data_IF_860129762243
#
_entry.id   IF_860129762243
#
_cell.length_a   1.000
_cell.length_b   1.000
_cell.length_c   1.000
_cell.angle_alpha   90.00
_cell.angle_beta   90.00
_cell.angle_gamma   90.00
#
_symmetry.space_group_name_H-M   'P 1'
#
loop_
_entity.id
_entity.type
_entity.pdbx_description
1 polymer ?
#
# COMPACT_ATOMS: atom_id res chain seq x y z
N UNK A 1 2.35 28.22 -23.94
CA UNK A 1 1.71 27.54 -22.87
C UNK A 1 2.18 26.05 -23.04
N UNK A 2 3.00 25.30 -22.24
CA UNK A 2 3.90 23.93 -22.21
C UNK A 2 2.40 23.40 -22.86
N UNK A 3 3.02 21.81 -22.77
CA UNK A 3 2.29 20.52 -23.25
C UNK A 3 2.71 19.32 -21.94
N UNK A 4 1.24 19.18 -21.79
CA UNK A 4 1.60 18.10 -20.25
C UNK A 4 1.07 16.86 -21.09
N UNK A 5 2.07 15.89 -20.57
CA UNK A 5 2.03 14.42 -20.52
C UNK A 5 1.60 13.41 -19.09
N UNK A 6 0.49 13.02 -18.91
CA UNK A 6 0.55 12.34 -18.05
C UNK A 6 0.05 10.94 -17.96
N UNK A 7 1.29 10.53 -17.08
CA UNK A 7 1.63 8.60 -16.95
C UNK A 7 0.50 7.91 -15.91
N UNK A 8 -0.64 7.36 -16.47
CA UNK A 8 -0.90 6.47 -15.31
C UNK A 8 -0.16 5.06 -15.05
N UNK A 9 0.51 5.27 -13.87
CA UNK A 9 1.11 3.96 -13.77
C UNK A 9 0.11 2.95 -12.66
N UNK A 10 -0.22 1.66 -13.11
CA UNK A 10 -0.48 0.32 -12.03
C UNK A 10 -0.10 -1.00 -12.17
N UNK A 11 -0.40 -1.82 -11.69
CA UNK A 11 -0.19 -3.32 -12.12
C UNK A 11 -0.49 -3.68 -13.61
N UNK A 12 -0.12 -4.67 -14.09
CA UNK A 12 0.42 -5.02 -15.58
C UNK A 12 -1.29 -5.71 -15.42
N UNK A 13 -2.06 -5.96 -14.15
CA UNK A 13 -3.13 -6.15 -14.10
C UNK A 13 -4.37 -5.72 -14.10
N UNK A 14 -3.99 -4.60 -13.51
CA UNK A 14 -4.76 -3.88 -13.52
C UNK A 14 -6.00 -3.09 -14.82
N UNK A 15 -7.20 -2.61 -14.89
CA UNK A 15 -7.93 -2.63 -15.80
C UNK A 15 -7.94 -1.31 -16.35
N UNK A 16 -6.49 -1.53 -17.13
CA UNK A 16 -6.10 0.32 -17.94
C UNK A 16 -7.44 0.39 -18.99
N UNK A 17 -8.12 -0.51 -19.60
CA UNK A 17 -9.63 -0.32 -20.54
C UNK A 17 -10.84 0.31 -19.92
N UNK A 18 -10.63 0.29 -18.90
CA UNK A 18 -11.74 0.74 -17.76
C UNK A 18 -10.86 2.39 -17.16
N UNK A 19 -10.28 2.75 -17.19
CA UNK A 19 -9.35 3.92 -17.20
C UNK A 19 -9.42 4.83 -18.64
N UNK A 20 -8.83 4.09 -19.64
CA UNK A 20 -9.13 5.19 -21.02
C UNK A 20 -10.36 5.44 -21.41
N UNK A 21 -11.37 4.37 -21.44
CA UNK A 21 -12.87 4.71 -21.70
C UNK A 21 -13.33 5.88 -20.70
N UNK A 22 -12.92 5.66 -19.37
CA UNK A 22 -13.72 7.27 -18.38
C UNK A 22 -12.41 8.17 -17.95
N UNK A 23 -11.85 8.61 -19.05
CA UNK A 23 -10.46 9.95 -19.48
C UNK A 23 -11.77 10.83 -19.82
N UNK A 24 -11.75 11.88 -19.47
CA UNK A 24 -12.21 13.20 -20.03
C UNK A 24 -11.82 13.11 -21.42
N UNK A 25 -12.89 13.42 -22.54
CA UNK A 25 -12.78 13.79 -23.97
C UNK A 25 -11.85 15.02 -24.31
N UNK A 26 -12.54 15.85 -23.33
CA UNK A 26 -11.81 17.51 -23.43
C UNK A 26 -10.77 17.43 -22.03
N UNK A 27 -9.66 17.25 -22.75
CA UNK A 27 -8.29 17.71 -21.32
C UNK A 27 -7.21 18.21 -22.27
N UNK A 28 -6.67 18.96 -21.09
CA UNK A 28 -5.51 19.69 -21.95
C UNK A 28 -3.89 19.41 -21.54
N UNK A 29 -4.11 17.84 -21.50
CA UNK A 29 -3.07 16.99 -21.85
C UNK A 29 -2.89 15.58 -22.70
N UNK A 30 -1.68 15.00 -22.51
CA UNK A 30 -1.73 13.60 -23.03
C UNK A 30 -1.94 12.31 -22.39
N UNK A 31 -2.81 11.96 -22.72
CA UNK A 31 -2.45 10.31 -21.56
C UNK A 31 -1.41 8.85 -21.95
N UNK A 32 -0.81 8.81 -21.15
CA UNK A 32 -0.31 7.39 -21.41
C UNK A 32 -0.57 6.12 -20.43
N UNK A 33 -1.00 5.11 -20.65
CA UNK A 33 -0.56 3.96 -19.33
C UNK A 33 0.53 3.26 -19.35
N UNK A 34 1.09 3.16 -18.38
CA UNK A 34 2.45 2.47 -17.70
C UNK A 34 2.00 1.22 -16.96
N UNK A 35 2.07 -0.01 -17.70
CA UNK A 35 1.91 -1.29 -16.66
C UNK A 35 3.28 -1.74 -16.23
N UNK A 36 3.15 -2.03 -14.48
CA UNK A 36 4.11 -2.50 -13.93
C UNK A 36 4.42 -2.08 -12.63
N UNK A 37 4.88 -2.81 -11.79
CA UNK A 37 4.92 -2.21 -10.19
C UNK A 37 6.08 -1.35 -10.50
N UNK A 38 5.77 -0.03 -9.34
CA UNK A 38 5.93 1.23 -8.89
C UNK A 38 7.24 0.92 -8.09
N UNK A 39 7.66 -0.54 -7.88
CA UNK A 39 8.30 -0.89 -7.19
C UNK A 39 9.73 -1.17 -7.68
N UNK A 40 9.24 -1.01 -8.99
CA UNK A 40 10.72 -1.15 -10.06
C UNK A 40 10.58 0.14 -10.81
N UNK A 41 11.78 -0.28 -11.78
CA UNK A 41 11.95 1.02 -12.66
C UNK A 41 10.76 1.16 -13.58
N UNK A 42 9.99 2.53 -14.10
CA UNK A 42 9.04 2.51 -15.28
C UNK A 42 9.58 3.71 -16.13
N UNK A 43 10.39 4.37 -15.93
CA UNK A 43 10.64 5.45 -16.99
C UNK A 43 12.08 5.88 -17.34
N UNK A 44 12.71 6.12 -17.76
CA UNK A 44 13.78 6.75 -18.80
C UNK A 44 13.81 7.41 -17.40
N UNK A 45 15.84 7.92 -17.38
CA UNK A 45 16.40 8.61 -16.98
C UNK A 45 15.64 10.08 -16.63
N UNK A 46 15.38 10.84 -15.60
CA UNK A 46 15.32 12.27 -15.73
C UNK A 46 13.84 12.40 -16.99
N UNK A 47 12.90 11.75 -17.13
CA UNK A 47 12.14 11.78 -17.85
C UNK A 47 10.76 12.07 -16.93
N UNK A 48 10.71 12.65 -15.65
CA UNK A 48 9.36 13.25 -14.61
C UNK A 48 9.93 14.12 -14.53
N UNK A 49 8.72 15.29 -14.44
CA UNK A 49 8.89 16.65 -13.92
C UNK A 49 7.80 16.18 -12.44
N UNK A 50 7.28 15.55 -11.93
CA UNK A 50 6.63 15.65 -11.43
C UNK A 50 6.33 14.26 -11.11
N UNK A 51 6.32 13.59 -10.03
CA UNK A 51 5.55 12.42 -9.30
C UNK A 51 4.39 12.50 -8.14
N UNK A 52 3.11 11.85 -8.59
CA UNK A 52 2.64 11.39 -7.57
C UNK A 52 2.07 10.37 -7.37
N UNK A 53 1.60 9.99 -6.05
CA UNK A 53 1.46 8.55 -5.88
C UNK A 53 -0.05 8.95 -4.38
N UNK A 54 -1.26 8.21 -4.46
CA UNK A 54 -2.26 8.32 -3.18
C UNK A 54 -2.66 6.74 -3.11
N UNK A 55 -2.29 6.33 -1.78
CA UNK A 55 -2.88 4.86 -1.01
C UNK A 55 -2.39 4.05 -1.97
N UNK A 56 -0.96 4.07 -2.75
CA UNK A 56 -0.59 2.88 -3.15
C UNK A 56 0.53 2.59 -2.17
N UNK A 57 1.32 3.32 -1.34
CA UNK A 57 2.56 3.04 -0.64
C UNK A 57 2.69 1.98 0.42
N UNK A 58 1.41 1.90 0.57
CA UNK A 58 1.04 0.60 1.97
C UNK A 58 1.44 -0.29 1.37
N UNK A 59 0.92 -0.83 0.24
CA UNK A 59 0.92 -2.07 -0.84
C UNK A 59 2.25 -2.69 -0.70
N UNK A 60 2.84 -3.69 0.36
CA UNK A 60 3.98 -4.13 -0.15
C UNK A 60 4.07 -5.03 -1.32
N UNK A 61 5.38 -5.09 -1.92
CA UNK A 61 5.66 -6.19 -2.78
C UNK A 61 5.82 -7.50 -3.45
N UNK A 62 5.50 -8.11 -1.96
CA UNK A 62 5.13 -9.27 -1.62
C UNK A 62 4.55 -9.62 -0.20
N UNK A 63 4.46 -10.36 0.36
CA UNK A 63 4.04 -10.83 1.34
C UNK A 63 5.92 -11.29 2.47
N UNK A 64 6.35 -10.90 3.44
CA UNK A 64 7.32 -11.32 3.98
C UNK A 64 7.47 -12.85 4.25
N UNK A 65 8.61 -13.79 3.63
CA UNK A 65 8.64 -14.91 3.82
C UNK A 65 8.49 -16.17 5.32
N UNK A 66 9.13 -14.84 6.23
CA UNK A 66 8.80 -15.52 8.10
C UNK A 66 7.34 -15.66 8.26
N UNK A 67 6.48 -14.76 7.40
CA UNK A 67 5.26 -15.05 8.06
C UNK A 67 4.73 -16.52 7.42
N UNK A 68 5.07 -17.19 6.51
CA UNK A 68 4.91 -18.55 6.04
C UNK A 68 5.28 -19.55 6.73
N UNK A 69 6.74 -19.19 7.32
CA UNK A 69 7.50 -20.28 7.82
C UNK A 69 6.97 -21.15 9.42
N UNK A 70 6.59 -21.91 9.26
CA UNK A 70 5.81 -22.55 10.84
C UNK A 70 7.34 -22.40 11.90
N UNK A 71 8.58 -22.29 11.52
CA UNK A 71 9.56 -22.32 12.36
C UNK A 71 10.27 -20.65 12.82
N UNK A 72 9.24 -20.07 12.13
CA UNK A 72 9.75 -18.61 12.05
C UNK A 72 8.84 -18.00 13.64
N UNK A 73 9.85 -17.74 14.54
CA UNK A 73 8.92 -16.50 15.53
C UNK A 73 7.63 -15.58 14.86
N UNK A 74 8.05 -15.21 12.97
CA UNK A 74 7.02 -14.30 13.00
C UNK A 74 6.33 -15.06 12.16
N UNK A 75 6.31 -16.68 12.47
CA UNK A 75 4.70 -17.26 11.94
C UNK A 75 3.25 -16.69 11.78
N UNK A 76 2.66 -15.97 11.09
CA UNK A 76 1.67 -15.53 11.60
C UNK A 76 0.24 -16.26 11.39
N UNK A 77 0.87 -17.65 12.35
CA UNK A 77 -0.57 -18.48 12.18
C UNK A 77 -1.82 -17.49 12.60
N UNK A 78 -3.33 -18.06 12.03
CA UNK A 78 -4.61 -18.02 12.42
C UNK A 78 -5.29 -16.70 11.86
N UNK A 79 -4.09 -15.81 11.30
CA UNK A 79 -4.17 -14.33 11.23
C UNK A 79 -4.20 -14.01 9.85
N UNK A 80 -4.56 -12.58 9.67
CA UNK A 80 -4.40 -12.07 7.88
C UNK A 80 -3.56 -11.09 8.08
N UNK A 81 -3.37 -10.53 9.38
CA UNK A 81 -2.28 -9.19 9.35
C UNK A 81 -1.64 -8.92 10.75
N UNK A 82 -1.10 -7.95 10.90
CA UNK A 82 0.43 -8.13 11.87
C UNK A 82 -0.79 -7.14 13.42
N UNK A 83 -1.91 -6.38 12.75
CA UNK A 83 -2.50 -5.91 14.10
C UNK A 83 -2.74 -6.37 15.55
N UNK A 84 -3.09 -7.75 15.45
CA UNK A 84 -3.37 -8.66 16.74
C UNK A 84 -2.52 -9.63 16.70
N UNK A 85 -1.29 -9.61 16.18
CA UNK A 85 -0.11 -10.21 15.77
C UNK A 85 0.67 -10.02 17.39
N UNK A 86 2.45 -11.12 17.00
CA UNK A 86 3.32 -10.54 18.10
C UNK A 86 4.11 -9.75 17.23
N UNK A 87 5.43 -9.10 18.41
CA UNK A 87 5.85 -8.00 17.28
C UNK A 87 6.56 -8.08 16.14
N UNK A 88 7.07 -9.79 16.59
CA UNK A 88 8.17 -10.44 15.08
C UNK A 88 7.10 -10.16 13.97
N UNK A 89 5.66 -10.64 14.03
CA UNK A 89 5.22 -10.32 12.79
C UNK A 89 5.14 -8.63 12.48
N UNK A 90 5.07 -7.71 12.95
CA UNK A 90 5.13 -6.80 12.88
C UNK A 90 6.19 -5.86 12.17
N UNK A 91 7.49 -6.45 12.99
CA UNK A 91 8.43 -6.31 12.72
C UNK A 91 9.19 -7.30 11.43
N UNK A 92 8.61 -8.48 10.72
CA UNK A 92 8.66 -8.96 9.55
C UNK A 92 8.26 -7.71 8.32
N UNK A 93 6.82 -7.19 8.83
CA UNK A 93 6.52 -6.22 7.86
C UNK A 93 6.89 -4.92 7.38
N UNK A 94 7.33 -4.37 8.81
CA UNK A 94 8.11 -3.41 8.70
C UNK A 94 9.72 -3.33 7.97
N UNK A 95 10.12 -4.85 7.86
CA UNK A 95 11.20 -4.65 7.23
C UNK A 95 11.26 -4.76 5.53
N UNK A 96 10.03 -5.58 5.27
CA UNK A 96 9.41 -5.47 4.23
C UNK A 96 9.22 -4.07 3.42
N UNK A 97 8.52 -3.32 3.92
CA UNK A 97 8.29 -2.30 3.84
C UNK A 97 9.49 -1.41 3.63
N UNK A 98 10.44 -1.53 4.39
CA UNK A 98 11.54 -0.12 4.65
C UNK A 98 12.03 -0.64 3.32
N UNK A 99 12.92 -2.03 2.98
CA UNK A 99 13.01 -2.49 1.48
C UNK A 99 12.21 -2.03 -0.01
N UNK A 100 11.06 -1.81 0.61
CA UNK A 100 10.41 -1.83 -0.55
C UNK A 100 10.43 -0.01 -0.98
N UNK A 101 10.46 0.68 0.08
CA UNK A 101 10.17 2.02 -0.25
C UNK A 101 11.45 2.60 -0.76
N UNK A 102 12.47 1.79 -0.13
CA UNK A 102 14.32 2.30 -0.78
C UNK A 102 13.98 1.96 -1.77
N UNK A 103 14.01 0.93 -2.22
CA UNK A 103 13.98 0.60 -3.53
C UNK A 103 12.83 1.23 -5.22
N UNK A 104 11.56 1.88 -3.60
CA UNK A 104 11.04 2.89 -4.46
C UNK A 104 11.52 3.90 -4.83
N UNK A 105 12.16 4.79 -3.61
CA UNK A 105 12.92 5.92 -3.74
C UNK A 105 14.25 6.20 -4.33
N UNK A 106 14.63 4.66 -4.52
CA UNK A 106 16.06 4.61 -5.60
C UNK A 106 16.01 4.84 -7.27
N UNK A 107 14.60 3.98 -7.05
CA UNK A 107 14.32 4.50 -9.08
C UNK A 107 13.25 5.79 -8.90
N UNK A 108 12.46 6.36 -8.50
CA UNK A 108 12.09 7.50 -8.54
C UNK A 108 13.35 8.72 -8.58
N UNK A 109 14.23 8.80 -8.21
CA UNK A 109 15.41 9.26 -8.23
C UNK A 109 16.61 9.12 -9.29
N UNK A 110 16.42 8.35 -9.72
CA UNK A 110 16.93 7.77 -11.17
C UNK A 110 15.51 8.77 -12.42
N UNK A 111 14.29 8.50 -12.30
CA UNK A 111 13.53 9.66 -13.25
C UNK A 111 12.72 9.93 -13.24
N UNK A 112 13.00 11.11 -12.08
CA UNK A 112 12.80 12.49 -11.85
C UNK A 112 13.83 13.58 -12.48
N UNK A 113 13.55 14.26 -12.79
CA UNK A 113 14.41 15.45 -13.35
C UNK A 113 15.13 15.77 -12.22
N UNK A 114 16.47 16.82 -12.60
CA UNK A 114 17.21 16.99 -11.14
C UNK A 114 15.84 18.61 -10.73
N UNK A 115 15.73 18.77 -9.25
CA UNK A 115 14.69 19.90 -9.07
C UNK A 115 13.27 19.51 -9.23
N UNK A 116 12.83 18.33 -9.64
CA UNK A 116 11.74 17.59 -9.81
C UNK A 116 11.03 17.67 -8.58
N UNK A 117 9.48 17.21 -7.98
CA UNK A 117 8.72 17.16 -7.06
C UNK A 117 8.10 15.67 -7.15
N UNK A 118 7.68 15.08 -6.26
CA UNK A 118 7.53 14.41 -5.30
C UNK A 118 6.14 14.46 -4.73
N UNK A 119 4.88 14.23 -4.75
CA UNK A 119 3.80 14.34 -3.44
C UNK A 119 3.55 12.73 -3.65
N UNK A 120 3.19 12.40 -1.95
CA UNK A 120 3.17 10.74 -1.51
C UNK A 120 1.79 11.29 -0.34
N UNK A 121 1.26 10.46 -1.32
CA UNK A 121 -0.09 10.39 0.43
C UNK A 121 -0.42 8.75 0.58
N UNK A 122 -0.26 8.52 1.58
CA UNK A 122 -0.52 7.21 2.01
C UNK A 122 -1.32 7.31 3.75
N UNK A 123 -1.72 5.96 3.89
CA UNK A 123 -2.14 5.85 5.49
C UNK A 123 -1.33 5.37 6.26
N UNK A 124 -1.14 6.03 7.32
CA UNK A 124 0.08 6.13 8.75
C UNK A 124 -0.80 5.75 9.91
N UNK A 125 0.04 5.29 10.34
CA UNK A 125 -0.14 5.37 12.50
C UNK A 125 0.47 6.28 13.07
N UNK A 126 -0.36 7.20 13.65
CA UNK A 126 0.00 8.55 14.44
C UNK A 126 1.23 7.87 15.62
N UNK A 127 2.68 8.07 15.57
CA UNK A 127 2.96 8.15 16.10
C UNK A 127 2.39 7.81 18.01
N UNK A 128 2.83 7.07 18.63
CA UNK A 128 2.62 6.22 20.07
C UNK A 128 0.78 5.83 20.38
N UNK A 129 0.32 5.35 19.13
CA UNK A 129 -1.05 4.95 18.70
C UNK A 129 -0.44 3.36 18.60
N UNK A 130 -1.40 2.72 19.31
CA UNK A 130 -0.62 1.17 19.04
C UNK A 130 -1.42 0.36 17.49
N UNK A 131 -0.85 -0.18 16.80
CA UNK A 131 -1.20 -0.36 15.34
C UNK A 131 -3.33 -1.35 15.55
N UNK A 132 -2.95 -1.50 16.53
CA UNK A 132 -4.45 -2.15 16.47
C UNK A 132 -5.65 -1.45 16.98
N UNK A 133 -5.73 -0.01 16.92
CA UNK A 133 -6.29 1.51 17.37
C UNK A 133 -6.63 1.79 15.81
N UNK A 134 -6.03 1.24 14.77
CA UNK A 134 -6.34 1.93 13.64
C UNK A 134 -7.87 1.27 12.98
N UNK A 135 -8.69 2.14 12.34
CA UNK A 135 -9.73 0.99 12.56
C UNK A 135 -9.84 0.56 11.21
N UNK A 136 -9.38 0.57 10.24
CA UNK A 136 -8.43 -0.51 9.21
C UNK A 136 -7.80 -1.55 9.77
N UNK A 137 -7.01 -2.19 10.57
CA UNK A 137 -6.27 -2.70 11.21
C UNK A 137 -7.35 -3.59 12.21
N UNK A 138 -8.37 -2.75 12.44
CA UNK A 138 -9.44 -3.81 12.99
C UNK A 138 -10.27 -4.39 12.04
N UNK A 139 -10.68 -3.72 11.10
CA UNK A 139 -11.55 -4.39 9.97
C UNK A 139 -10.56 -5.53 9.51
N UNK A 140 -9.35 -5.67 9.36
CA UNK A 140 -8.13 -6.85 8.81
C UNK A 140 -8.58 -7.85 9.63
N UNK A 141 -8.19 -7.48 11.00
CA UNK A 141 -8.78 -8.64 12.07
C UNK A 141 -9.78 -9.45 11.72
N UNK A 142 -11.13 -8.52 12.12
CA UNK A 142 -12.60 -9.05 11.68
C UNK A 142 -12.56 -10.14 9.98
N UNK A 143 -11.87 -9.41 8.96
CA UNK A 143 -11.77 -10.36 8.18
C UNK A 143 -10.71 -11.78 8.27
N UNK A 144 -10.12 -11.81 9.21
CA UNK A 144 -9.40 -12.80 9.42
C UNK A 144 -10.31 -13.84 10.21
N UNK A 145 -11.05 -13.30 11.60
CA UNK A 145 -11.72 -14.26 12.11
C UNK A 145 -13.00 -14.60 11.23
N UNK A 146 -13.33 -14.13 10.57
CA UNK A 146 -14.69 -14.62 9.48
C UNK A 146 -14.07 -15.96 8.18
N UNK A 147 -12.47 -15.80 8.32
CA UNK A 147 -12.07 -16.55 7.68
C UNK A 147 -11.85 -17.55 8.47
N UNK A 148 -11.36 -17.83 10.16
CA UNK A 148 -10.98 -18.47 10.64
C UNK A 148 -12.60 -19.18 11.10
N UNK A 149 -13.77 -18.65 11.24
CA UNK A 149 -15.28 -19.64 11.01
C UNK A 149 -15.03 -20.30 9.97
N UNK A 150 -14.71 -19.50 8.64
CA UNK A 150 -14.97 -20.64 7.58
C UNK A 150 -14.28 -21.94 7.11
N UNK A 151 -13.26 -21.48 8.41
CA UNK A 151 -11.98 -22.22 8.29
C UNK A 151 -12.84 -23.60 9.32
N UNK A 152 -13.14 -23.48 10.45
CA UNK A 152 -13.73 -24.67 10.91
C UNK A 152 -15.26 -25.12 10.19
N UNK A 153 -15.99 -24.29 9.62
CA UNK A 153 -17.13 -25.10 9.29
C UNK A 153 -16.59 -26.00 7.70
N UNK A 154 -15.38 -25.84 7.70
CA UNK A 154 -14.94 -26.82 6.65
C UNK A 154 -15.23 -26.28 5.32
N UNK A 155 -15.25 -24.69 4.84
CA UNK A 155 -15.47 -24.06 3.53
C UNK A 155 -14.06 -23.66 3.28
N UNK A 156 -12.54 -23.52 3.71
CA UNK A 156 -11.71 -23.52 3.52
C UNK A 156 -10.86 -24.73 4.37
N UNK A 157 -9.65 -25.13 4.24
CA UNK A 157 -8.79 -25.35 5.22
C UNK A 157 -7.78 -24.34 6.08
N UNK A 158 -7.18 -24.56 6.92
CA UNK A 158 -7.04 -23.99 8.35
C UNK A 158 -5.55 -23.57 7.24
N UNK A 159 -4.82 -24.50 6.80
CA UNK A 159 -3.55 -24.21 5.85
C UNK A 159 -3.91 -22.96 5.06
N UNK A 160 -4.94 -22.88 4.10
CA UNK A 160 -5.43 -21.57 3.40
C UNK A 160 -5.04 -20.34 4.29
N UNK A 161 -5.88 -20.32 5.10
CA UNK A 161 -6.26 -19.49 6.41
C UNK A 161 -5.07 -18.78 6.79
N UNK A 162 -3.96 -19.68 7.24
CA UNK A 162 -2.73 -19.75 7.86
C UNK A 162 -1.72 -18.68 6.89
N UNK A 163 -1.91 -18.94 5.43
CA UNK A 163 -1.00 -18.73 4.09
C UNK A 163 -1.83 -17.27 4.15
N UNK A 164 -3.02 -16.76 4.47
CA UNK A 164 -3.64 -15.64 3.66
C UNK A 164 -3.07 -14.60 4.58
N UNK A 165 -2.20 -13.62 4.37
CA UNK A 165 -1.64 -12.73 4.82
C UNK A 165 -1.98 -11.26 3.53
N UNK A 166 -2.13 -10.22 4.12
CA UNK A 166 -2.53 -9.15 3.89
C UNK A 166 -0.85 -7.87 3.24
N UNK A 167 -0.56 -8.23 2.46
CA UNK A 167 0.76 -7.32 1.96
C UNK A 167 0.50 -5.89 1.98
N UNK A 168 0.00 -5.50 3.53
CA UNK A 168 -0.43 -4.38 3.74
C UNK A 168 0.30 -3.81 4.64
N UNK A 169 1.14 -2.74 4.93
CA UNK A 169 2.27 -1.80 6.17
C UNK A 169 1.45 -0.59 6.17
N UNK A 170 1.22 -0.44 7.62
CA UNK A 170 1.07 1.55 7.91
C UNK A 170 1.87 1.80 8.45
N UNK A 171 2.79 2.90 7.96
CA UNK A 171 3.92 2.85 8.40
C UNK A 171 3.89 4.11 9.55
N UNK A 172 4.84 4.65 10.45
CA UNK A 172 4.86 5.64 11.38
C UNK A 172 5.38 6.55 10.34
N UNK A 173 5.38 8.10 10.63
CA UNK A 173 5.46 9.15 9.84
C UNK A 173 7.09 9.55 9.74
N UNK A 174 7.33 9.07 11.35
CA UNK A 174 8.94 8.84 11.41
C UNK A 174 9.95 7.87 10.60
N UNK A 175 9.45 6.75 10.49
CA UNK A 175 10.39 5.72 10.09
C UNK A 175 10.08 6.24 8.23
N UNK A 176 8.88 6.95 7.59
CA UNK A 176 8.86 7.77 6.11
C UNK A 176 10.17 8.93 5.97
N UNK A 177 10.32 9.65 7.27
CA UNK A 177 11.35 10.20 7.46
C UNK A 177 12.91 9.90 7.47
N UNK A 178 12.90 8.76 8.07
CA UNK A 178 14.65 8.32 8.28
C UNK A 178 14.38 7.58 6.83
N UNK A 179 13.46 6.76 6.47
CA UNK A 179 13.94 6.02 4.95
C UNK A 179 14.17 7.23 3.90
N UNK A 180 13.52 8.39 4.09
CA UNK A 180 14.25 9.86 2.91
C UNK A 180 15.41 10.21 2.90
N UNK A 181 15.85 10.10 4.81
CA UNK A 181 16.74 10.50 5.34
C UNK A 181 17.90 9.98 4.28
N UNK A 182 17.55 8.50 4.50
CA UNK A 182 18.36 7.59 4.40
C UNK A 182 18.82 7.37 2.67
N UNK A 183 17.97 7.37 1.82
CA UNK A 183 18.12 7.69 0.81
C UNK A 183 19.06 8.11 -0.07
N UNK A 184 18.70 9.94 0.59
CA UNK A 184 19.42 10.78 0.36
C UNK A 184 18.89 11.76 -0.86
N UNK A 185 18.41 11.29 -1.65
CA UNK A 185 18.00 11.49 -3.10
C UNK A 185 17.18 13.07 -3.04
N UNK A 186 16.53 12.76 -1.48
CA UNK A 186 15.34 13.64 -2.00
C UNK A 186 15.58 14.65 -0.45
N UNK A 187 14.40 16.20 -0.63
CA UNK A 187 14.66 16.71 0.79
C UNK A 187 13.36 16.36 1.00
N UNK A 188 12.81 16.48 2.52
CA UNK A 188 11.24 16.31 2.95
C UNK A 188 11.01 17.74 2.54
N UNK A 189 10.18 18.88 1.48
CA UNK A 189 9.42 20.32 1.30
C UNK A 189 8.85 20.42 2.91
N UNK A 190 7.45 19.39 2.71
CA UNK A 190 6.70 19.24 3.46
C UNK A 190 6.14 17.72 3.90
N UNK A 191 5.60 17.57 5.21
CA UNK A 191 4.92 16.52 6.03
C UNK A 191 3.96 16.59 6.74
N UNK A 192 2.84 16.13 6.11
CA UNK A 192 1.59 16.57 7.07
C UNK A 192 0.54 15.80 7.18
N UNK A 193 -0.21 15.54 8.31
CA UNK A 193 -1.30 14.40 8.65
C UNK A 193 -2.39 15.08 8.19
N UNK A 194 -3.16 14.70 7.03
CA UNK A 194 -4.49 15.51 6.48
C UNK A 194 -5.49 14.29 7.56
N UNK A 195 -7.16 14.85 7.76
CA UNK A 195 -8.02 14.18 8.27
C UNK A 195 -9.44 14.13 7.62
N UNK A 196 -9.29 13.45 5.93
CA UNK A 196 -10.14 13.38 5.63
C UNK A 196 -11.25 13.10 6.16
N UNK A 197 -11.51 12.10 7.15
CA UNK A 197 -12.39 11.56 7.87
C UNK A 197 -13.42 12.43 8.73
N UNK A 198 -13.10 13.25 9.02
CA UNK A 198 -13.36 14.23 10.09
C UNK A 198 -14.49 14.95 9.47
N UNK A 199 -15.04 14.41 8.28
CA UNK A 199 -16.61 14.94 7.41
C UNK A 199 -17.48 13.57 7.44
N UNK A 200 -16.76 12.32 8.11
CA UNK A 200 -18.15 11.71 7.82
C UNK A 200 -18.62 10.97 9.35
N UNK A 201 -20.47 11.50 9.67
CA UNK A 201 -20.31 11.47 10.79
C UNK A 201 -21.17 10.37 10.98
N UNK A 202 -21.51 9.00 9.52
CA UNK A 202 -21.95 7.72 10.01
C UNK A 202 -21.16 7.06 9.22
N UNK A 203 -20.06 6.10 8.99
CA UNK A 203 -20.02 4.86 8.18
C UNK A 203 -21.01 3.77 8.44
N UNK A 204 -21.53 3.54 7.70
CA UNK A 204 -22.50 2.20 7.46
C UNK A 204 -21.94 1.51 7.20
N UNK A 205 -21.67 0.27 8.07
CA UNK A 205 -21.04 -0.94 7.89
C UNK A 205 -21.00 -1.86 6.57
N UNK A 206 -22.12 -1.51 5.89
CA UNK A 206 -21.84 -2.11 4.58
C UNK A 206 -21.19 -1.81 3.65
N UNK A 207 -21.17 0.48 3.56
CA UNK A 207 -19.61 0.98 3.12
C UNK A 207 -18.60 0.70 3.38
N UNK A 208 -18.31 0.36 4.63
CA UNK A 208 -17.00 0.00 4.78
C UNK A 208 -16.63 -1.37 4.17
N UNK A 209 -17.70 -2.83 4.04
CA UNK A 209 -17.29 -3.87 3.67
C UNK A 209 -17.57 -3.78 2.54
N UNK A 210 -18.22 -3.19 1.92
CA UNK A 210 -17.73 -2.65 -0.26
C UNK A 210 -16.45 -1.89 -0.24
N UNK A 211 -16.07 -1.19 0.33
CA UNK A 211 -14.70 -0.10 0.29
C UNK A 211 -13.31 -1.59 0.66
N UNK A 212 -13.66 -2.44 1.73
CA UNK A 212 -12.78 -3.38 1.59
C UNK A 212 -12.61 -4.38 0.70
N UNK A 213 -14.01 -4.42 0.08
CA UNK A 213 -14.02 -5.54 -0.91
C UNK A 213 -13.09 -5.26 -1.88
N UNK A 214 -13.67 -3.80 -2.67
CA UNK A 214 -13.38 -3.10 -3.67
C UNK A 214 -11.86 -2.98 -3.81
N UNK A 215 -10.89 -2.70 -2.67
CA UNK A 215 -9.92 -2.87 -2.38
C UNK A 215 -8.74 -4.16 -1.95
N UNK A 216 -9.65 -5.00 -1.44
CA UNK A 216 -8.74 -6.38 -1.29
C UNK A 216 -9.32 -7.43 -2.43
N UNK A 217 -10.00 -7.41 -2.93
CA UNK A 217 -10.85 -8.43 -3.62
C UNK A 217 -9.79 -9.44 -4.67
N UNK A 218 -8.74 -8.15 -5.28
CA UNK A 218 -8.05 -9.01 -6.21
C UNK A 218 -6.77 -9.30 -5.35
N UNK A 219 -6.43 -9.31 -3.92
CA UNK A 219 -4.94 -9.76 -3.52
C UNK A 219 -5.59 -10.70 -2.51
N UNK A 220 -6.72 -10.94 -1.46
CA UNK A 220 -7.07 -12.17 -1.24
C UNK A 220 -6.94 -13.13 -1.93
N UNK A 221 -5.98 -14.25 -1.74
CA UNK A 221 -6.29 -15.43 -2.41
C UNK A 221 -6.07 -16.94 -1.63
N UNK A 222 -7.44 -16.94 -1.43
CA UNK A 222 -8.19 -18.39 -0.78
C UNK A 222 -8.19 -19.44 -1.10
#
# INVERSE_FOLDING_TARGET
MPEFQVFFNDHTSNDFNTLFTSLPPERPYFATGVPGSFHGRLFPNSSLDFVHSSYALQILSKVPKELLNKNSAAWNKGRVHYASAPDEVAQAYSTQFAKDITTFLDYRAKELVMVGLMVLIMPVIPNGIPHSSLRTCAIFDFLGQCLMDMAKEGLISEAQMDTCNLPVYFALPKEMTQLVERNGCFSIERMEKTLPWARVDVLYVQACVMHLRAGMEGIVKL
#
